data_IF_253492396269
#
_entry.id   IF_253492396269
#
_cell.length_a   1.000
_cell.length_b   1.000
_cell.length_c   1.000
_cell.angle_alpha   90.00
_cell.angle_beta   90.00
_cell.angle_gamma   90.00
#
_symmetry.space_group_name_H-M   'P 1'
#
loop_
_entity.id
_entity.type
_entity.pdbx_description
1 polymer ?
#
# COMPACT_ATOMS: atom_id res chain seq x y z
N UNK A 1 -1.46 -5.40 -15.95
CA UNK A 1 -2.42 -5.96 -15.52
C UNK A 1 -2.63 -6.17 -14.15
N UNK A 2 -3.53 -5.43 -13.16
CA UNK A 2 -4.24 -5.84 -12.24
C UNK A 2 -4.27 -7.41 -11.59
N UNK A 3 -3.85 -7.83 -10.77
CA UNK A 3 -4.27 -9.34 -10.50
C UNK A 3 -5.17 -9.53 -9.68
N UNK A 4 -6.26 -10.44 -9.90
CA UNK A 4 -7.12 -10.28 -9.27
C UNK A 4 -7.24 -11.40 -7.73
N UNK A 5 -6.66 -11.78 -7.83
CA UNK A 5 -5.94 -13.12 -6.99
C UNK A 5 -5.13 -12.28 -5.36
N UNK A 6 -4.07 -11.64 -6.10
CA UNK A 6 -3.45 -10.87 -5.07
C UNK A 6 -4.81 -9.61 -4.27
N UNK A 7 -5.25 -9.19 -5.04
CA UNK A 7 -6.38 -7.99 -4.89
C UNK A 7 -7.23 -8.79 -3.44
N UNK A 8 -7.77 -9.52 -4.06
CA UNK A 8 -8.69 -10.49 -3.13
C UNK A 8 -7.86 -11.18 -2.04
N UNK A 9 -7.17 -11.99 -2.29
CA UNK A 9 -6.54 -12.66 -1.38
C UNK A 9 -5.14 -12.23 -0.06
N UNK A 10 -4.58 -11.05 -0.61
CA UNK A 10 -4.04 -9.73 0.28
C UNK A 10 -4.22 -8.75 0.61
N UNK A 11 -5.57 -7.95 -0.12
CA UNK A 11 -6.16 -6.72 -0.03
C UNK A 11 -7.20 -6.48 0.66
N UNK A 12 -8.25 -7.29 -0.13
CA UNK A 12 -9.76 -7.19 0.42
C UNK A 12 -9.98 -8.17 1.78
N UNK A 13 -9.80 -9.47 1.31
CA UNK A 13 -9.76 -10.55 2.34
C UNK A 13 -9.56 -10.43 3.71
N UNK A 14 -8.20 -9.84 4.08
CA UNK A 14 -7.57 -9.70 5.44
C UNK A 14 -8.14 -8.62 6.07
N UNK A 15 -8.28 -7.76 5.17
CA UNK A 15 -9.22 -6.47 5.65
C UNK A 15 -10.99 -6.19 6.09
N UNK A 16 -11.55 -7.08 5.77
CA UNK A 16 -12.96 -7.51 5.50
C UNK A 16 -13.48 -7.39 6.90
N UNK A 17 -12.87 -7.45 8.09
CA UNK A 17 -13.48 -7.49 9.10
C UNK A 17 -12.28 -6.36 10.11
N UNK A 18 -11.75 -5.37 9.54
CA UNK A 18 -11.70 -3.98 10.04
C UNK A 18 -9.82 -3.84 9.09
N UNK A 19 -9.68 -2.71 9.22
CA UNK A 19 -8.23 -2.26 9.00
C UNK A 19 -8.76 -1.46 7.34
N UNK A 20 -7.23 -1.04 6.57
CA UNK A 20 -7.58 -0.61 5.49
C UNK A 20 -6.40 -1.25 4.96
N UNK A 21 -6.82 -2.14 3.59
CA UNK A 21 -6.17 -2.22 2.23
C UNK A 21 -5.58 -1.66 1.70
N UNK A 22 -3.87 -1.68 1.21
CA UNK A 22 -3.66 -1.04 -0.02
C UNK A 22 -2.76 -2.03 -0.86
N UNK A 23 -2.99 -1.36 -2.47
CA UNK A 23 -2.66 -1.67 -3.34
C UNK A 23 -1.60 -1.17 -4.48
N UNK A 24 -0.44 -1.16 -4.10
CA UNK A 24 0.49 -0.11 -4.32
C UNK A 24 0.96 -0.76 -6.01
N UNK A 25 0.54 0.03 -7.15
CA UNK A 25 0.94 0.11 -8.64
C UNK A 25 2.18 1.29 -9.16
N UNK A 26 3.38 0.84 -9.64
CA UNK A 26 4.28 1.75 -10.13
C UNK A 26 5.49 1.37 -9.84
N UNK A 27 6.69 2.32 -10.55
CA UNK A 27 8.27 1.71 -10.44
C UNK A 27 8.29 1.69 -8.68
N UNK A 28 8.54 0.65 -8.10
CA UNK A 28 8.28 0.48 -6.40
C UNK A 28 9.96 1.26 -5.85
N UNK A 29 10.74 0.99 -6.98
CA UNK A 29 11.79 2.03 -6.49
C UNK A 29 12.05 3.17 -6.45
N UNK A 30 10.87 4.14 -6.62
CA UNK A 30 10.68 5.67 -7.18
C UNK A 30 9.49 5.64 -5.58
N UNK A 31 8.43 5.10 -5.71
CA UNK A 31 7.72 5.30 -4.87
C UNK A 31 7.87 4.98 -3.24
N UNK A 32 8.71 3.56 -2.93
CA UNK A 32 8.96 3.33 -1.54
C UNK A 32 9.30 4.44 -1.04
N UNK A 33 10.53 4.78 -1.66
CA UNK A 33 10.93 6.18 -0.96
C UNK A 33 10.61 6.90 -1.04
N UNK A 34 9.82 7.83 -1.93
CA UNK A 34 8.80 8.71 -1.54
C UNK A 34 7.83 8.58 -0.71
N UNK A 35 7.19 8.30 -0.56
CA UNK A 35 6.31 7.53 0.79
C UNK A 35 6.84 7.23 2.06
N UNK A 36 8.25 6.47 2.49
CA UNK A 36 8.78 6.61 3.56
C UNK A 36 9.15 8.29 3.94
N UNK A 37 9.92 9.10 2.79
CA UNK A 37 10.08 10.33 3.03
C UNK A 37 8.81 11.51 3.65
N UNK A 38 7.85 11.09 2.81
CA UNK A 38 6.56 11.73 3.05
C UNK A 38 5.98 11.42 4.79
N UNK A 39 5.98 10.11 4.84
CA UNK A 39 5.49 9.56 6.45
C UNK A 39 6.32 10.20 7.06
N UNK A 40 8.12 10.50 7.01
CA UNK A 40 9.05 11.30 8.23
C UNK A 40 8.53 12.14 8.36
N UNK A 41 8.44 12.69 7.41
CA UNK A 41 8.00 14.65 7.37
C UNK A 41 6.82 14.37 8.89
N UNK A 42 5.88 13.90 8.01
CA UNK A 42 4.80 13.77 8.98
C UNK A 42 4.77 13.73 10.35
N UNK A 43 5.84 12.71 10.66
CA UNK A 43 5.94 12.34 12.15
C UNK A 43 6.81 13.59 12.61
N UNK A 44 7.57 13.98 12.10
CA UNK A 44 8.72 14.72 12.41
C UNK A 44 8.38 16.21 13.23
N UNK A 45 7.01 17.18 11.90
CA UNK A 45 6.88 18.03 12.36
C UNK A 45 5.88 17.91 12.98
#
# INVERSE_FOLDING_TARGET
>A
IQHYRPLTNVVHRPTAQGGQGFSLTGHHEIMLPLIAAGIIEQIAG
#
